data_IF_935786664564
#
_entry.id   IF_935786664564
#
_cell.length_a   1.000
_cell.length_b   1.000
_cell.length_c   1.000
_cell.angle_alpha   90.00
_cell.angle_beta   90.00
_cell.angle_gamma   90.00
#
_symmetry.space_group_name_H-M   'P 1'
#
loop_
_entity.id
_entity.type
_entity.pdbx_description
1 polymer ?
#
# COMPACT_ATOMS: atom_id res chain seq x y z
N UNK A 1 -7.39 16.34 -8.47
CA UNK A 1 -8.27 15.39 -7.79
C UNK A 1 -7.34 14.43 -7.55
N UNK A 2 -6.31 13.78 -8.74
CA UNK A 2 -5.85 12.70 -8.09
C UNK A 2 -4.68 12.82 -7.04
N UNK A 3 -3.87 14.15 -6.69
CA UNK A 3 -3.00 15.08 -5.71
C UNK A 3 -3.98 14.39 -4.15
N UNK A 4 -5.25 14.79 -4.18
CA UNK A 4 -5.91 14.73 -2.99
C UNK A 4 -6.60 13.10 -2.47
N UNK A 5 -6.39 12.50 -4.03
CA UNK A 5 -6.43 11.33 -3.23
C UNK A 5 -5.46 10.36 -2.65
N UNK A 6 -4.38 10.96 -3.48
CA UNK A 6 -2.88 9.97 -3.08
C UNK A 6 -2.40 10.76 -0.97
N UNK A 7 -2.84 11.79 -1.36
CA UNK A 7 -2.44 12.59 0.23
C UNK A 7 -3.82 12.04 1.36
N UNK A 8 -5.69 11.50 0.91
CA UNK A 8 -6.16 10.86 1.67
C UNK A 8 -6.02 8.96 1.33
N UNK A 9 -4.44 9.10 1.36
CA UNK A 9 -4.32 7.98 1.03
C UNK A 9 -5.38 6.39 0.53
N UNK A 10 -6.26 7.16 -0.54
CA UNK A 10 -7.41 6.41 -0.83
C UNK A 10 -6.61 5.66 -2.13
N UNK A 11 -7.15 4.13 -2.13
CA UNK A 11 -6.70 3.15 -3.04
C UNK A 11 -7.68 3.30 -4.50
N UNK A 12 -7.09 2.77 -5.05
CA UNK A 12 -8.24 2.32 -6.44
C UNK A 12 -7.88 1.27 -7.39
N UNK A 13 -9.02 0.91 -8.31
CA UNK A 13 -8.97 -0.21 -8.99
C UNK A 13 -7.87 -0.08 -9.99
N UNK A 14 -6.71 -0.74 -10.45
CA UNK A 14 -6.22 -1.17 -11.22
C UNK A 14 -5.06 0.04 -11.37
N UNK A 15 -4.31 0.32 -9.85
CA UNK A 15 -3.42 0.82 -9.51
C UNK A 15 -2.88 0.04 -7.67
N UNK A 16 -3.53 0.41 -6.63
CA UNK A 16 -3.63 -0.02 -5.79
C UNK A 16 -3.80 -1.70 -5.37
N UNK A 17 -4.99 -1.59 -6.09
CA UNK A 17 -6.01 -2.46 -5.77
C UNK A 17 -5.93 -3.51 -6.76
N UNK A 18 -5.58 -4.54 -6.79
CA UNK A 18 -6.29 -5.85 -7.82
C UNK A 18 -6.63 -6.95 -7.32
N UNK A 19 -6.99 -8.29 -8.12
CA UNK A 19 -7.55 -9.27 -7.36
C UNK A 19 -6.63 -9.95 -6.21
N UNK A 20 -5.42 -9.52 -6.50
CA UNK A 20 -4.42 -10.38 -5.20
C UNK A 20 -4.03 -9.34 -4.03
N UNK A 21 -4.84 -7.90 -4.00
CA UNK A 21 -4.64 -7.15 -3.01
C UNK A 21 -5.28 -7.63 -2.10
N UNK A 22 -5.15 -7.77 -0.71
CA UNK A 22 -6.29 -8.13 0.55
C UNK A 22 -6.68 -6.45 1.38
N UNK A 23 -7.76 -6.55 1.35
CA UNK A 23 -8.58 -5.45 2.10
C UNK A 23 -7.45 -4.34 3.10
N UNK A 24 -7.14 -5.35 4.25
CA UNK A 24 -6.23 -5.60 5.12
C UNK A 24 -4.80 -4.19 4.71
N UNK A 25 -4.32 -4.97 3.63
CA UNK A 25 -2.69 -4.78 3.15
C UNK A 25 -3.44 -3.09 2.45
N UNK A 26 -4.37 -2.73 1.93
CA UNK A 26 -4.71 -1.47 1.01
C UNK A 26 -5.63 -0.61 2.53
N UNK A 27 -5.15 -0.73 3.64
CA UNK A 27 -5.77 0.14 4.66
C UNK A 27 -7.44 0.10 4.92
N UNK A 28 -7.93 -0.83 4.27
CA UNK A 28 -9.13 -1.05 4.06
C UNK A 28 -9.76 -1.61 5.28
N UNK A 29 -9.33 -2.13 6.19
CA UNK A 29 -10.20 -3.43 7.33
C UNK A 29 -11.36 -2.61 7.64
N UNK A 30 -10.16 -1.54 8.68
CA UNK A 30 -11.32 -0.77 9.33
C UNK A 30 -12.68 0.43 8.64
N UNK A 31 -12.65 0.59 7.33
CA UNK A 31 -13.33 1.12 6.95
C UNK A 31 -14.68 0.78 6.13
N UNK A 32 -14.54 -0.76 5.12
CA UNK A 32 -14.83 -1.18 3.89
C UNK A 32 -14.92 -2.59 4.31
N UNK A 33 -14.27 -3.44 5.64
CA UNK A 33 -14.66 -4.52 6.40
C UNK A 33 -15.88 -5.09 7.07
N UNK A 34 -16.85 -5.73 7.68
CA UNK A 34 -17.39 -5.80 8.46
C UNK A 34 -17.59 -6.99 8.88
N UNK A 35 -16.78 -7.37 10.22
CA UNK A 35 -16.56 -8.94 10.63
C UNK A 35 -18.00 -8.78 11.42
N UNK A 36 -19.05 -8.06 11.54
CA UNK A 36 -20.11 -8.93 12.30
C UNK A 36 -21.32 -9.24 11.59
N UNK A 37 -21.12 -8.36 10.18
CA UNK A 37 -22.22 -8.53 8.95
C UNK A 37 -22.22 -10.00 8.64
N UNK A 38 -23.39 -10.57 8.09
CA UNK A 38 -23.14 -12.17 7.97
C UNK A 38 -22.07 -12.57 6.69
N UNK A 39 -22.01 -13.72 6.23
CA UNK A 39 -21.45 -14.40 4.98
C UNK A 39 -21.46 -13.38 3.92
N UNK A 40 -20.27 -13.27 3.67
CA UNK A 40 -20.14 -12.39 2.54
C UNK A 40 -18.81 -13.19 1.16
N UNK A 41 -18.81 -13.30 -0.31
CA UNK A 41 -17.53 -13.77 -0.65
C UNK A 41 -16.19 -13.64 -0.49
N UNK A 42 -15.59 -14.29 -0.60
CA UNK A 42 -14.34 -13.91 -0.35
C UNK A 42 -13.43 -13.07 1.06
N UNK A 43 -14.61 -13.94 2.19
CA UNK A 43 -14.25 -13.55 3.70
C UNK A 43 -13.25 -14.24 4.34
N UNK A 44 -12.78 -15.61 3.95
CA UNK A 44 -12.30 -16.52 4.38
C UNK A 44 -10.76 -16.09 4.59
N UNK A 45 -9.97 -15.57 3.53
CA UNK A 45 -8.54 -14.91 3.56
C UNK A 45 -8.77 -13.40 4.37
N UNK A 46 -9.98 -12.65 4.47
CA UNK A 46 -9.88 -11.70 5.28
C UNK A 46 -9.60 -12.09 6.86
N UNK A 47 -10.94 -13.05 7.18
CA UNK A 47 -10.97 -13.23 8.15
C UNK A 47 -9.62 -13.96 8.67
N UNK A 48 -8.78 -14.76 8.12
CA UNK A 48 -7.79 -15.58 8.69
C UNK A 48 -6.39 -14.49 9.03
N UNK A 49 -6.82 -13.44 8.09
CA UNK A 49 -5.71 -12.53 8.08
C UNK A 49 -5.96 -11.29 9.66
N UNK A 50 -7.31 -11.20 9.61
CA UNK A 50 -7.60 -10.58 10.83
C UNK A 50 -7.40 -11.50 11.91
N UNK A 51 -7.97 -12.42 12.42
CA UNK A 51 -7.56 -13.24 13.15
C UNK A 51 -6.51 -14.26 14.06
N UNK A 52 -5.76 -14.05 12.92
CA UNK A 52 -4.49 -15.46 13.08
C UNK A 52 -3.07 -14.69 11.96
N UNK A 53 -3.26 -13.20 11.82
CA UNK A 53 -1.86 -12.71 10.98
C UNK A 53 -2.12 -11.08 11.09
N UNK A 54 -1.07 -10.92 10.12
CA UNK A 54 -1.20 -9.44 9.87
C UNK A 54 -0.74 -9.30 8.55
N UNK A 55 -1.27 -8.18 7.58
CA UNK A 55 -0.41 -8.33 6.30
C UNK A 55 1.21 -7.79 6.06
N UNK A 56 1.81 -8.51 5.54
CA UNK A 56 3.57 -8.31 5.35
C UNK A 56 3.81 -6.56 4.80
N UNK A 57 2.84 -6.03 4.18
CA UNK A 57 2.95 -5.25 3.60
C UNK A 57 1.75 -4.29 3.72
N UNK A 58 1.67 -2.63 3.86
CA UNK A 58 1.09 -1.59 4.02
C UNK A 58 0.64 -0.68 3.26
N UNK A 59 0.01 -0.35 2.10
CA UNK A 59 -0.51 1.09 1.82
C UNK A 59 0.09 2.00 2.48
N UNK A 60 1.06 3.11 1.72
CA UNK A 60 1.37 4.56 2.43
C UNK A 60 1.71 5.60 1.56
N UNK A 61 1.25 6.39 2.07
CA UNK A 61 1.40 7.93 1.26
C UNK A 61 2.85 8.21 1.94
N UNK A 62 3.40 8.51 0.65
CA UNK A 62 5.08 8.90 0.53
C UNK A 62 5.20 10.47 -0.10
N UNK A 63 6.01 10.83 1.09
CA UNK A 63 7.11 12.33 0.57
C UNK A 63 8.07 11.93 -0.76
N UNK A 64 7.70 12.18 -1.68
CA UNK A 64 8.99 11.98 -2.58
C UNK A 64 9.18 12.42 -4.05
N UNK A 65 10.01 13.02 -4.31
CA UNK A 65 10.07 13.86 -5.74
C UNK A 65 10.04 13.11 -6.83
N UNK A 66 9.39 13.32 -7.66
CA UNK A 66 9.99 12.35 -8.74
C UNK A 66 9.81 11.25 -9.07
N UNK A 67 8.71 10.48 -8.33
CA UNK A 67 8.75 8.98 -8.32
C UNK A 67 7.50 8.83 -9.17
N UNK A 68 7.63 7.40 -9.73
CA UNK A 68 6.75 7.09 -11.12
C UNK A 68 6.50 5.60 -10.54
N UNK A 69 4.79 5.31 -11.33
CA UNK A 69 4.46 4.07 -10.62
C UNK A 69 5.18 2.65 -11.33
N UNK A 70 5.53 1.95 -10.14
CA UNK A 70 6.77 1.01 -10.64
C UNK A 70 7.94 0.99 -10.18
N UNK A 71 8.50 2.64 -9.78
CA UNK A 71 9.72 2.31 -9.21
C UNK A 71 9.81 1.57 -7.98
N UNK A 72 10.58 1.25 -7.34
CA UNK A 72 11.23 0.49 -6.45
C UNK A 72 11.75 1.64 -5.08
N UNK A 73 11.07 1.23 -3.83
CA UNK A 73 11.64 1.78 -2.82
C UNK A 73 12.85 0.65 -2.27
N UNK A 74 13.79 1.19 -1.93
CA UNK A 74 14.98 1.04 -1.13
C UNK A 74 14.85 1.61 0.22
N UNK A 75 15.02 0.94 1.06
CA UNK A 75 15.50 0.61 3.07
C UNK A 75 16.58 0.19 3.55
N UNK A 76 17.93 0.47 4.10
CA UNK A 76 18.93 0.15 4.55
C UNK A 76 19.39 -0.79 3.04
N UNK A 77 19.25 -0.77 2.15
CA UNK A 77 20.12 -1.59 1.01
C UNK A 77 18.92 -2.28 0.71
N UNK A 78 18.13 -2.66 1.01
CA UNK A 78 16.91 -3.69 0.50
C UNK A 78 15.84 -3.17 0.11
N UNK A 79 15.58 -3.62 -1.28
CA UNK A 79 14.25 -3.01 -2.13
C UNK A 79 12.63 -3.52 -1.25
N UNK A 80 12.07 -2.53 -0.32
CA UNK A 80 11.09 -2.58 0.68
C UNK A 80 9.70 -2.63 0.25
N UNK A 81 9.57 -2.13 -0.81
CA UNK A 81 8.12 -1.55 -1.59
C UNK A 81 8.47 -1.45 -3.14
N UNK A 82 7.24 -0.73 -3.26
CA UNK A 82 6.99 -0.21 -4.83
C UNK A 82 5.81 0.95 -4.76
N UNK A 83 6.12 2.01 -5.35
CA UNK A 83 5.27 2.86 -6.47
C UNK A 83 4.33 2.13 -6.68
N UNK A 84 3.07 3.26 -6.49
CA UNK A 84 1.73 2.18 -7.45
C UNK A 84 0.82 3.07 -8.07
N UNK A 85 1.22 4.55 -7.34
CA UNK A 85 0.47 5.47 -8.09
C UNK A 85 1.29 7.23 -7.61
N UNK A 86 1.51 8.12 -8.31
CA UNK A 86 2.73 9.16 -7.80
C UNK A 86 1.94 10.54 -8.54
N UNK A 87 2.01 11.46 -8.10
CA UNK A 87 1.98 12.93 -8.36
C UNK A 87 3.08 13.76 -8.05
N UNK A 88 3.81 14.81 -8.37
CA UNK A 88 5.15 16.06 -7.80
C UNK A 88 4.44 15.99 -6.49
N UNK A 89 6.13 15.14 -5.68
CA UNK A 89 6.10 15.68 -3.88
C UNK A 89 5.31 14.81 -4.23
N UNK A 90 4.64 13.77 -4.06
CA UNK A 90 3.39 12.67 -3.30
C UNK A 90 3.46 11.25 -3.92
N UNK A 91 3.18 10.25 -3.63
CA UNK A 91 3.04 8.82 -3.85
C UNK A 91 2.53 7.66 -2.87
N UNK A 92 1.54 7.33 -3.21
CA UNK A 92 1.43 5.96 -2.87
C UNK A 92 2.35 4.34 -3.17
N UNK A 93 2.27 3.75 -2.05
CA UNK A 93 3.42 2.58 -2.14
C UNK A 93 3.12 1.40 -1.17
N UNK A 94 3.13 0.44 -1.68
CA UNK A 94 3.09 -0.75 -0.85
C UNK A 94 4.39 -0.37 -0.15
N UNK A 95 4.36 -0.70 1.03
CA UNK A 95 5.62 -0.99 1.88
C UNK A 95 5.75 -2.25 2.65
N UNK A 96 7.03 -2.55 3.05
CA UNK A 96 6.79 -4.18 4.17
C UNK A 96 6.70 -3.40 5.11
N UNK A 97 5.64 -4.08 6.06
CA UNK A 97 5.61 -3.79 7.44
C UNK A 97 6.19 -3.30 8.33
N UNK A 98 7.44 -4.38 8.11
CA UNK A 98 8.80 -4.46 8.79
C UNK A 98 9.33 -2.96 8.91
N UNK A 99 8.99 -1.94 8.45
CA UNK A 99 10.03 -0.86 7.82
C UNK A 99 9.38 0.44 9.25
N UNK A 100 10.09 0.85 9.59
CA UNK A 100 8.98 1.93 10.65
C UNK A 100 8.39 3.18 9.63
N UNK A 101 7.48 3.98 9.93
CA UNK A 101 6.84 4.91 9.54
C UNK A 101 7.43 6.08 9.43
N UNK A 102 8.71 6.71 10.47
CA UNK A 102 9.56 7.51 10.05
C UNK A 102 10.49 6.97 9.24
N UNK A 103 10.14 6.11 8.47
CA UNK A 103 11.77 5.11 7.66
C UNK A 103 12.16 6.49 6.30
N UNK A 104 12.78 6.87 6.33
CA UNK A 104 13.94 8.00 5.14
C UNK A 104 13.49 6.62 4.08
N UNK A 105 12.56 6.69 3.13
CA UNK A 105 12.80 6.08 2.09
C UNK A 105 13.45 6.67 0.64
N UNK A 106 14.31 5.52 -0.31
CA UNK A 106 14.83 5.64 -1.00
C UNK A 106 14.01 5.43 -2.72
N UNK A 107 13.82 5.92 -3.83
CA UNK A 107 13.80 5.23 -4.57
C UNK A 107 15.01 5.02 -5.44
N UNK A 108 15.04 3.25 -5.97
CA UNK A 108 16.03 2.86 -6.86
C UNK A 108 16.58 3.39 -7.73
N UNK A 109 17.77 3.40 -8.34
CA UNK A 109 18.39 3.87 -9.02
C UNK A 109 17.79 3.21 -10.86
N UNK A 110 17.04 4.28 -11.73
CA UNK A 110 16.44 3.56 -12.76
C UNK A 110 17.46 3.00 -13.41
N UNK A 111 17.47 1.92 -13.86
CA UNK A 111 18.49 1.40 -14.62
C UNK A 111 18.32 1.41 -16.11
N UNK A 112 19.55 2.15 -16.75
CA UNK A 112 19.41 3.02 -18.07
C UNK A 112 19.18 1.80 -19.02
#
# INVERSE_FOLDING_TARGET
LEHMRIDAGTPVWGKELDETVLPAEAGLEATHISFTKGCYPGQEPVARLHHRGHPNRGLRVLELENAQPGDELIYEGKVIGRITSAVPGRALAYVRREVPEEARLHLSPKRP
#
